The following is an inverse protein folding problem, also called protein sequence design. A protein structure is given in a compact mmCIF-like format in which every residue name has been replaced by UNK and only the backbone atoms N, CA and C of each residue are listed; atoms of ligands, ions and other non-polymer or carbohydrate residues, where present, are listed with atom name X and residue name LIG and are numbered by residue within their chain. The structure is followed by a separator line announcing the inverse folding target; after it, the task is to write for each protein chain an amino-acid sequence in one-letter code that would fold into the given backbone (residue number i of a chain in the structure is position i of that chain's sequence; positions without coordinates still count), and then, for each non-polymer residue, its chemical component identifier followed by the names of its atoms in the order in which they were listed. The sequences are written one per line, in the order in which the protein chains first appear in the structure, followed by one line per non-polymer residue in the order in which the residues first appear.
data_IF_568852706465
#
_entry.id   IF_568852706465
#
_cell.length_a   1.000
_cell.length_b   1.000
_cell.length_c   1.000
_cell.angle_alpha   90.00
_cell.angle_beta   90.00
_cell.angle_gamma   90.00
#
_symmetry.space_group_name_H-M   'P 1'
#
loop_
_entity.id
_entity.type
_entity.pdbx_description
1 polymer ?
#
# COMPACT_ATOMS: atom_id res chain seq x y z
N UNK A 1 -15.74 -22.42 3.68
CA UNK A 1 -14.69 -21.73 4.41
C UNK A 1 -13.51 -21.04 3.95
N UNK A 2 -13.95 -19.87 2.58
CA UNK A 2 -12.50 -19.57 1.90
C UNK A 2 -11.90 -18.89 2.51
N UNK A 3 -10.64 -19.04 2.70
CA UNK A 3 -9.79 -18.23 3.11
C UNK A 3 -9.02 -16.84 2.15
N UNK A 4 -9.67 -15.81 2.25
CA UNK A 4 -8.80 -15.20 0.87
C UNK A 4 -7.31 -15.35 1.01
N UNK A 5 -6.69 -15.88 -0.44
CA UNK A 5 -5.86 -15.70 -0.99
C UNK A 5 -4.93 -14.03 -0.99
N UNK A 6 -5.17 -13.28 -0.39
CA UNK A 6 -4.38 -11.91 -0.30
C UNK A 6 -2.97 -12.69 0.35
N UNK A 7 -2.41 -12.24 -0.58
CA UNK A 7 -0.92 -12.82 0.20
C UNK A 7 -0.46 -12.22 1.91
N UNK A 8 -0.57 -12.81 2.57
CA UNK A 8 0.24 -12.34 3.98
C UNK A 8 1.33 -11.91 3.53
N UNK A 9 1.51 -10.44 3.68
CA UNK A 9 2.73 -9.45 3.26
C UNK A 9 3.83 -10.67 4.74
N UNK A 10 4.43 -10.83 4.21
CA UNK A 10 5.81 -11.34 5.14
C UNK A 10 6.44 -10.23 6.36
N UNK A 11 5.69 -9.28 6.73
CA UNK A 11 5.92 -8.39 7.44
C UNK A 11 4.48 -7.54 8.07
N UNK A 12 4.59 -7.17 9.15
CA UNK A 12 3.40 -6.26 9.79
C UNK A 12 3.08 -4.95 8.14
N UNK A 13 1.99 -5.47 7.46
CA UNK A 13 1.45 -3.96 6.70
C UNK A 13 1.28 -3.20 6.85
N UNK A 14 0.64 -2.52 8.45
CA UNK A 14 0.60 -1.07 8.66
C UNK A 14 1.81 -0.63 8.90
N UNK A 15 2.72 -1.07 10.15
CA UNK A 15 4.02 -0.95 10.29
C UNK A 15 4.72 -0.79 9.12
N UNK A 16 4.78 -1.62 8.59
CA UNK A 16 5.82 -0.93 6.98
C UNK A 16 5.37 0.25 6.43
N UNK A 17 3.71 0.25 6.37
CA UNK A 17 2.95 1.43 5.53
C UNK A 17 3.21 2.85 6.65
N UNK A 18 3.37 2.73 7.67
CA UNK A 18 4.13 3.60 8.97
C UNK A 18 5.28 3.99 8.96
N UNK A 19 6.29 3.38 8.25
CA UNK A 19 8.05 4.14 8.17
C UNK A 19 7.49 4.68 6.35
N UNK A 20 6.90 3.95 5.85
CA UNK A 20 6.76 4.61 4.23
C UNK A 20 6.30 6.03 4.83
N UNK A 21 4.86 6.29 5.40
CA UNK A 21 4.24 7.44 5.72
C UNK A 21 5.11 8.75 6.10
N UNK A 22 6.26 8.39 7.43
CA UNK A 22 7.08 9.09 7.47
C UNK A 22 7.89 9.83 6.78
N UNK A 23 8.68 8.51 5.82
CA UNK A 23 9.46 9.17 5.41
C UNK A 23 9.27 10.17 4.36
N UNK A 24 8.23 9.58 3.31
CA UNK A 24 7.16 10.84 2.39
C UNK A 24 6.72 11.87 2.96
N UNK A 25 6.39 11.88 3.78
CA UNK A 25 4.95 13.03 4.59
C UNK A 25 4.05 13.03 4.22
N UNK A 26 3.70 11.50 3.91
CA UNK A 26 2.20 11.02 3.91
C UNK A 26 1.87 10.77 5.46
N UNK A 27 -0.23 11.04 5.42
CA UNK A 27 -0.74 10.24 6.08
C UNK A 27 -1.32 9.32 6.08
N UNK A 28 -0.99 8.38 7.34
CA UNK A 28 -1.74 7.02 7.37
C UNK A 28 -2.73 7.56 8.53
N UNK A 29 -3.68 6.50 7.91
CA UNK A 29 -5.04 6.20 8.79
C UNK A 29 -5.86 4.99 8.33
N UNK A 30 -5.88 4.46 9.81
CA UNK A 30 -6.46 2.80 9.67
C UNK A 30 -7.70 2.57 9.90
N UNK A 31 -8.30 1.59 9.29
CA UNK A 31 -9.77 1.32 9.56
C UNK A 31 -10.57 2.32 8.60
N UNK A 32 -10.51 2.88 7.45
CA UNK A 32 -10.81 3.66 6.80
C UNK A 32 -12.27 3.19 6.41
N UNK A 33 -13.50 3.93 6.48
CA UNK A 33 -14.55 3.22 5.75
C UNK A 33 -14.51 3.94 4.56
N UNK A 34 -14.37 2.76 3.20
CA UNK A 34 -13.54 3.24 1.98
C UNK A 34 -15.36 3.44 1.43
N UNK A 35 -16.08 3.17 1.78
CA UNK A 35 -17.81 3.63 1.09
C UNK A 35 -17.55 5.26 0.81
N UNK A 36 -16.68 6.13 1.83
CA UNK A 36 -16.69 7.06 1.90
C UNK A 36 -15.88 7.98 0.87
N UNK A 37 -15.28 6.81 -0.10
CA UNK A 37 -14.55 7.18 -0.75
C UNK A 37 -14.71 6.72 -2.66
N UNK A 38 -16.06 5.92 -2.02
CA UNK A 38 -16.77 5.29 -3.49
C UNK A 38 -17.79 5.92 -4.05
N UNK A 39 -18.17 5.87 -5.34
CA UNK A 39 -19.42 6.29 -6.04
C UNK A 39 -20.31 6.01 -5.77
N UNK A 40 -20.70 4.27 -5.52
CA UNK A 40 -21.36 3.38 -5.13
C UNK A 40 -21.73 3.72 -3.52
N UNK A 41 -20.78 4.47 -3.35
CA UNK A 41 -20.85 3.84 -1.47
C UNK A 41 -20.68 2.70 -0.80
N UNK A 42 -19.48 2.28 -1.59
CA UNK A 42 -19.49 0.65 -1.01
C UNK A 42 -17.90 0.65 -0.92
N UNK A 43 -17.87 -0.54 0.20
CA UNK A 43 -16.47 -0.72 0.66
C UNK A 43 -16.54 -0.91 1.98
N UNK A 44 -15.57 -2.00 3.04
CA UNK A 44 -15.89 -1.95 4.43
C UNK A 44 -14.45 -0.53 4.77
N UNK A 45 -14.16 -1.45 5.92
CA UNK A 45 -12.96 -0.50 6.49
C UNK A 45 -11.86 -1.20 5.71
N UNK A 46 -11.18 -0.33 5.29
CA UNK A 46 -9.89 -0.64 5.02
C UNK A 46 -8.65 -0.80 5.52
N UNK A 47 -8.00 -1.74 5.76
CA UNK A 47 -6.73 -1.97 6.93
C UNK A 47 -5.91 -0.73 7.08
N UNK A 48 -5.39 -0.22 5.88
CA UNK A 48 -4.86 1.19 6.27
C UNK A 48 -4.66 1.59 4.59
N UNK A 49 -4.33 3.24 5.02
CA UNK A 49 -5.22 4.61 3.49
C UNK A 49 -4.11 5.49 3.79
N UNK A 50 -2.92 5.67 3.28
CA UNK A 50 -2.06 6.60 2.74
C UNK A 50 -2.54 8.31 2.50
N UNK A 51 -2.62 9.04 2.41
CA UNK A 51 -3.02 10.40 2.00
C UNK A 51 -1.48 11.13 2.18
N UNK A 52 -1.43 11.69 0.35
CA UNK A 52 -0.32 11.93 -0.18
C UNK A 52 -0.85 13.77 -0.64
N UNK A 53 -0.36 14.71 0.02
CA UNK A 53 -0.56 15.64 -0.68
C UNK A 53 0.36 16.61 -1.33
N UNK A 54 1.25 15.91 -2.16
CA UNK A 54 1.84 16.21 -3.42
C UNK A 54 1.97 14.80 -3.98
N UNK A 55 2.27 15.13 -5.53
CA UNK A 55 2.71 13.75 -6.30
C UNK A 55 4.40 13.43 -5.86
N UNK A 56 4.83 14.37 -5.78
CA UNK A 56 6.47 13.50 -5.24
C UNK A 56 6.61 12.30 -3.88
N UNK A 57 5.30 12.74 -3.05
CA UNK A 57 5.49 12.11 -1.83
C UNK A 57 4.39 10.81 -2.45
N UNK A 58 3.55 11.18 -3.67
CA UNK A 58 2.76 9.93 -3.81
C UNK A 58 3.80 8.67 -4.65
N UNK A 59 4.77 9.51 -5.30
CA UNK A 59 5.48 8.71 -6.62
C UNK A 59 6.88 7.97 -5.34
N UNK A 60 6.96 8.53 -4.33
CA UNK A 60 8.39 8.17 -3.26
C UNK A 60 7.53 7.01 -2.73
N UNK A 61 6.11 7.14 -1.86
CA UNK A 61 5.68 5.91 -1.60
C UNK A 61 5.11 4.76 -2.48
N UNK A 62 4.58 5.09 -3.90
CA UNK A 62 4.32 3.76 -4.70
C UNK A 62 5.67 3.55 -4.97
N UNK A 63 6.83 4.12 -4.95
CA UNK A 63 8.62 3.27 -5.67
C UNK A 63 8.20 2.57 -4.57
N UNK A 64 8.65 3.07 -3.07
CA UNK A 64 8.77 2.45 -2.08
C UNK A 64 8.19 0.82 -1.83
N UNK A 65 7.00 0.93 -2.24
CA UNK A 65 5.86 0.12 -1.75
C UNK A 65 6.10 -1.11 -2.68
N UNK A 66 6.52 -0.53 -4.20
CA UNK A 66 6.80 -1.83 -5.44
C UNK A 66 8.02 -2.43 -4.70
N UNK A 67 9.23 -1.41 -4.04
CA UNK A 67 10.57 -2.52 -3.95
C UNK A 67 10.16 -3.10 -3.21
N UNK A 68 9.21 -2.91 -2.10
CA UNK A 68 8.86 -3.59 -0.91
C UNK A 68 8.03 -5.30 -1.65
N UNK A 69 7.61 -4.98 -2.50
CA UNK A 69 6.44 -5.74 -3.10
C UNK A 69 7.09 -7.13 -4.11
N UNK A 70 8.21 -6.23 -4.47
CA UNK A 70 8.97 -7.20 -5.87
C UNK A 70 9.95 -8.46 -4.74
N UNK A 71 9.43 -9.93 -5.37
CA UNK A 71 10.93 -10.63 -4.99
C UNK A 71 11.61 -10.78 -5.59
N UNK A 72 12.83 -10.30 -4.81
CA UNK A 72 14.18 -9.70 -5.58
C UNK A 72 14.63 -11.26 -6.05
N UNK A 73 13.95 -11.37 -8.14
CA UNK A 73 14.88 -12.10 -9.02
C UNK A 73 15.98 -12.25 -8.74
N UNK A 74 16.68 -12.63 -8.65
CA UNK A 74 18.23 -12.61 -8.36
C UNK A 74 19.15 -12.71 -10.34
N UNK A 75 17.72 -13.08 -11.18
CA UNK A 75 18.37 -13.08 -12.18
C UNK A 75 17.81 -11.83 -13.06
N UNK A 76 18.67 -11.61 -13.74
CA UNK A 76 18.80 -10.02 -14.48
C UNK A 76 17.91 -10.62 -15.95
N UNK A 77 16.52 -9.91 -16.05
CA UNK A 77 16.11 -10.32 -17.29
C UNK A 77 14.92 -9.48 -17.30
N UNK A 78 15.23 -7.62 -17.20
CA UNK A 78 14.21 -6.95 -18.00
C UNK A 78 12.66 -6.83 -17.22
N UNK A 79 12.22 -5.67 -17.91
CA UNK A 79 10.96 -5.35 -17.50
C UNK A 79 9.92 -6.45 -18.05
N UNK A 80 9.35 -7.22 -17.23
CA UNK A 80 8.09 -7.37 -17.34
C UNK A 80 6.75 -7.20 -17.10
N UNK A 81 6.17 -6.29 -17.58
CA UNK A 81 4.78 -5.66 -16.98
C UNK A 81 4.03 -7.54 -16.89
#
# INVERSE_FOLDING_TARGET
MLRAMFGRLPFDPVQALSDIAAEFGAELSEGVPLSRFTTLRLGGPGRAMLTCRDTDALVGVVRALDAAGTPRSSSAAGPTW
#
